data_IF_896630068709
#
_entry.id   IF_896630068709
#
_cell.length_a   1.000
_cell.length_b   1.000
_cell.length_c   1.000
_cell.angle_alpha   90.00
_cell.angle_beta   90.00
_cell.angle_gamma   90.00
#
_symmetry.space_group_name_H-M   'P 1'
#
loop_
_entity.id
_entity.type
_entity.pdbx_description
1 polymer ?
#
# COMPACT_ATOMS: atom_id res chain seq x y z
N UNK A 1 13.60 -0.88 -5.69
CA UNK A 1 14.35 0.18 -5.49
C UNK A 1 14.74 0.78 -3.56
N UNK A 2 14.65 2.67 -3.68
CA UNK A 2 14.58 2.73 -2.07
C UNK A 2 13.10 2.35 -1.63
N UNK A 3 12.13 2.26 -1.89
CA UNK A 3 10.65 2.37 -1.59
C UNK A 3 10.66 0.62 -1.07
N UNK A 4 10.91 -0.15 -2.16
CA UNK A 4 10.95 -1.18 -1.82
C UNK A 4 11.82 -1.81 -0.78
N UNK A 5 13.03 -1.80 -0.57
CA UNK A 5 14.50 -1.50 -0.15
C UNK A 5 13.40 -1.57 1.38
N UNK A 6 12.85 -0.28 1.98
CA UNK A 6 12.51 0.33 2.93
C UNK A 6 11.62 -0.52 3.62
N UNK A 7 10.54 -0.88 2.94
CA UNK A 7 9.59 -1.74 3.05
C UNK A 7 9.82 -3.13 3.57
N UNK A 8 10.74 -3.80 2.73
CA UNK A 8 11.63 -4.97 3.05
C UNK A 8 11.96 -5.21 4.38
N UNK A 9 13.00 -4.31 4.34
CA UNK A 9 13.86 -4.28 5.85
C UNK A 9 13.60 -3.97 7.22
N UNK A 10 11.97 -2.80 7.06
CA UNK A 10 11.19 -2.98 8.27
C UNK A 10 10.02 -4.42 8.64
N UNK A 11 9.75 -4.81 7.32
CA UNK A 11 9.15 -6.18 7.68
C UNK A 11 10.04 -7.17 8.08
N UNK A 12 11.09 -7.70 7.86
CA UNK A 12 12.25 -8.13 7.85
C UNK A 12 12.54 -7.89 9.40
N UNK A 13 12.72 -7.17 9.90
CA UNK A 13 13.04 -6.59 11.43
C UNK A 13 11.81 -6.97 12.59
N UNK A 14 10.65 -6.72 12.19
CA UNK A 14 9.42 -6.76 12.77
C UNK A 14 9.04 -8.56 12.72
N UNK A 15 9.19 -8.96 11.71
CA UNK A 15 8.51 -10.43 11.40
C UNK A 15 9.54 -11.41 12.32
N UNK A 16 10.51 -10.61 11.86
CA UNK A 16 11.75 -11.73 12.28
C UNK A 16 11.89 -11.61 14.36
N UNK A 17 11.79 -10.29 14.83
CA UNK A 17 11.21 -9.76 16.15
C UNK A 17 10.27 -10.78 16.81
N UNK A 18 9.23 -11.22 16.03
CA UNK A 18 8.06 -12.08 16.37
C UNK A 18 8.54 -13.52 16.09
N UNK A 19 9.41 -13.84 15.64
CA UNK A 19 9.91 -15.75 15.21
C UNK A 19 9.70 -15.84 14.25
N UNK A 20 9.45 -15.29 12.87
CA UNK A 20 9.42 -15.55 11.74
C UNK A 20 10.82 -15.55 10.79
N UNK A 21 10.80 -15.85 9.29
CA UNK A 21 11.65 -16.81 9.29
C UNK A 21 11.67 -15.85 8.15
N UNK A 22 12.72 -14.56 7.24
CA UNK A 22 12.82 -14.06 6.08
C UNK A 22 13.45 -14.33 5.02
N UNK A 23 12.63 -14.67 3.88
CA UNK A 23 14.08 -14.95 2.91
C UNK A 23 13.61 -14.43 1.13
N UNK A 24 14.17 -12.85 0.85
CA UNK A 24 14.27 -12.52 0.12
C UNK A 24 14.84 -12.64 -1.10
N UNK A 25 14.22 -12.52 -2.54
CA UNK A 25 14.81 -12.24 -4.00
C UNK A 25 14.28 -10.82 -4.29
N UNK A 26 15.52 -10.05 -4.74
CA UNK A 26 15.28 -8.42 -5.35
C UNK A 26 15.43 -9.05 -7.01
N UNK A 27 14.82 -7.95 -7.65
CA UNK A 27 14.30 -8.09 -9.24
C UNK A 27 14.77 -6.67 -9.63
N UNK A 28 14.96 -6.53 -10.82
CA UNK A 28 14.73 -5.11 -11.56
C UNK A 28 13.97 -4.27 -11.43
N UNK A 29 12.96 -3.34 -11.11
CA UNK A 29 11.21 -3.18 -11.23
C UNK A 29 11.29 -2.85 -13.21
N UNK A 30 12.92 -2.33 -13.54
CA UNK A 30 12.14 -2.00 -15.15
C UNK A 30 12.28 -3.11 -15.87
N UNK A 31 12.58 -4.49 -15.40
CA UNK A 31 12.55 -5.66 -16.05
C UNK A 31 10.88 -6.05 -16.45
N UNK A 32 10.42 -6.68 -17.75
CA UNK A 32 9.21 -7.05 -18.36
C UNK A 32 9.35 -8.50 -17.73
N UNK A 33 10.05 -9.15 -17.67
CA UNK A 33 10.38 -10.24 -17.85
C UNK A 33 11.22 -10.71 -16.34
N UNK A 34 10.10 -11.72 -15.22
CA UNK A 34 10.11 -11.57 -14.25
C UNK A 34 10.32 -13.28 -14.07
N UNK A 35 10.27 -14.28 -15.23
CA UNK A 35 9.83 -15.84 -14.81
C UNK A 35 10.98 -16.12 -14.25
N UNK A 36 12.68 -15.67 -14.00
CA UNK A 36 13.37 -16.52 -13.38
C UNK A 36 13.29 -16.62 -11.87
N UNK A 37 13.44 -15.09 -11.33
CA UNK A 37 13.12 -14.34 -10.39
C UNK A 37 11.66 -15.03 -9.62
N UNK A 38 10.63 -15.41 -10.30
CA UNK A 38 9.64 -16.40 -10.02
C UNK A 38 9.62 -17.73 -9.50
N UNK A 39 10.05 -18.23 -10.37
CA UNK A 39 11.41 -19.53 -10.58
C UNK A 39 12.04 -19.76 -8.84
N UNK A 40 12.95 -18.48 -8.75
CA UNK A 40 13.47 -18.38 -7.47
C UNK A 40 12.78 -18.54 -6.42
N UNK A 41 11.84 -17.81 -6.42
CA UNK A 41 10.58 -17.52 -5.23
C UNK A 41 10.28 -19.00 -5.03
N UNK A 42 9.58 -19.54 -6.24
CA UNK A 42 9.20 -20.92 -5.71
C UNK A 42 10.06 -22.25 -5.01
N UNK A 43 11.18 -22.08 -5.43
CA UNK A 43 12.59 -22.76 -5.14
C UNK A 43 12.35 -22.46 -3.28
N UNK A 44 12.87 -20.78 -3.60
CA UNK A 44 12.67 -20.62 -1.39
C UNK A 44 11.25 -20.96 -0.85
N UNK A 45 10.18 -20.66 -1.33
CA UNK A 45 8.85 -21.12 -0.85
C UNK A 45 8.64 -23.22 -0.21
N UNK A 46 9.49 -23.01 -1.37
CA UNK A 46 9.28 -25.11 -1.13
C UNK A 46 10.25 -25.25 -0.04
N UNK A 47 11.84 -24.66 0.12
CA UNK A 47 12.78 -24.85 0.84
C UNK A 47 12.57 -24.55 2.54
N UNK A 48 11.34 -23.37 2.30
CA UNK A 48 10.83 -22.89 3.48
C UNK A 48 9.77 -23.94 3.94
N UNK A 49 9.00 -24.47 3.45
CA UNK A 49 8.22 -25.37 3.76
C UNK A 49 6.68 -25.08 4.27
N UNK A 50 5.84 -25.30 5.39
CA UNK A 50 4.64 -25.33 5.50
C UNK A 50 4.85 -23.64 6.44
N UNK A 51 3.55 -23.03 5.76
CA UNK A 51 3.61 -22.15 6.65
C UNK A 51 4.33 -20.72 6.39
N UNK A 52 5.28 -21.25 4.90
CA UNK A 52 5.60 -20.19 4.08
C UNK A 52 4.02 -19.18 3.61
N UNK A 53 4.63 -18.15 3.39
CA UNK A 53 3.62 -17.21 2.73
C UNK A 53 4.87 -15.94 1.39
N UNK A 54 3.72 -15.36 0.98
CA UNK A 54 4.73 -14.60 -0.06
C UNK A 54 4.40 -13.06 0.22
N UNK A 55 5.19 -11.92 0.59
CA UNK A 55 5.04 -10.70 0.13
C UNK A 55 5.66 -9.90 -0.73
N UNK A 56 4.64 -9.36 -1.85
CA UNK A 56 5.21 -9.07 -3.07
C UNK A 56 5.18 -7.42 -2.68
N UNK A 57 6.65 -7.25 -2.84
CA UNK A 57 6.87 -5.34 -2.42
C UNK A 57 7.08 -5.15 -4.21
N UNK A 58 5.89 -4.65 -5.16
CA UNK A 58 5.78 -4.00 -6.28
C UNK A 58 4.76 -2.74 -6.17
N UNK A 59 5.22 -2.34 -7.75
CA UNK A 59 4.27 -1.67 -8.27
C UNK A 59 3.42 -2.20 -9.16
N UNK A 60 1.87 -2.17 -10.06
CA UNK A 60 1.60 -2.50 -11.01
C UNK A 60 2.19 -3.35 -12.38
N UNK A 61 3.38 -2.61 -12.56
CA UNK A 61 3.56 -3.15 -13.96
C UNK A 61 4.40 -4.19 -13.29
N UNK A 62 5.63 -3.90 -12.57
CA UNK A 62 5.86 -5.49 -12.46
C UNK A 62 5.20 -6.41 -11.56
N UNK A 63 3.88 -6.43 -10.63
CA UNK A 63 3.01 -6.92 -9.96
C UNK A 63 2.24 -7.80 -11.19
N UNK A 64 2.05 -7.38 -12.45
CA UNK A 64 1.29 -8.07 -13.55
C UNK A 64 2.25 -9.10 -13.84
N UNK A 65 3.43 -8.52 -14.28
CA UNK A 65 4.40 -9.68 -14.18
C UNK A 65 4.73 -10.95 -13.76
N UNK A 66 5.23 -10.92 -12.50
CA UNK A 66 5.02 -10.92 -11.08
C UNK A 66 4.13 -12.24 -11.09
N UNK A 67 2.86 -11.64 -10.93
CA UNK A 67 1.79 -12.72 -11.01
C UNK A 67 1.37 -13.39 -11.74
N UNK A 68 1.39 -12.89 -13.20
CA UNK A 68 1.26 -13.93 -14.51
C UNK A 68 2.41 -15.18 -14.38
N UNK A 69 3.47 -14.61 -14.39
CA UNK A 69 4.59 -16.23 -14.36
C UNK A 69 4.42 -17.00 -12.67
N UNK A 70 3.40 -16.07 -11.61
CA UNK A 70 3.29 -17.16 -10.41
C UNK A 70 1.79 -18.29 -10.70
N UNK A 71 1.07 -17.33 -11.43
CA UNK A 71 -0.24 -18.64 -10.90
C UNK A 71 -0.61 -19.68 -11.40
N UNK A 72 0.41 -20.67 -12.52
CA UNK A 72 0.54 -21.91 -12.67
C UNK A 72 1.30 -22.64 -11.93
N UNK A 73 2.28 -21.90 -11.25
CA UNK A 73 3.30 -22.77 -10.27
C UNK A 73 2.53 -23.41 -8.76
N UNK A 74 2.52 -24.59 -8.44
CA UNK A 74 2.10 -25.62 -7.46
C UNK A 74 2.10 -25.11 -6.14
N UNK A 75 3.76 -24.68 -6.48
CA UNK A 75 3.95 -24.30 -4.71
C UNK A 75 3.62 -22.62 -4.44
N UNK A 76 3.63 -22.00 -5.77
CA UNK A 76 2.68 -20.31 -5.50
C UNK A 76 1.63 -20.35 -5.19
N UNK A 77 0.64 -21.17 -6.06
CA UNK A 77 -0.76 -21.11 -5.63
C UNK A 77 -1.04 -21.90 -4.28
N UNK A 78 -0.19 -22.24 -3.32
CA UNK A 78 -0.67 -22.86 -2.26
C UNK A 78 -0.15 -22.35 -1.03
N UNK A 79 0.37 -21.28 -1.11
CA UNK A 79 0.68 -20.12 0.13
C UNK A 79 0.13 -18.82 0.01
N UNK A 80 -0.20 -18.51 1.17
CA UNK A 80 -0.87 -16.95 1.12
C UNK A 80 0.21 -15.99 0.54
N UNK A 81 -0.73 -14.90 -0.65
CA UNK A 81 -0.36 -13.83 -0.85
C UNK A 81 -0.59 -12.63 -0.34
N UNK A 82 0.18 -11.79 0.07
CA UNK A 82 0.34 -10.48 0.39
C UNK A 82 1.11 -9.21 -0.22
N UNK A 83 0.15 -7.98 -0.74
CA UNK A 83 0.60 -7.27 -1.30
C UNK A 83 0.67 -5.70 -0.59
N UNK A 84 1.56 -4.94 -1.37
CA UNK A 84 1.55 -3.57 -0.67
C UNK A 84 0.50 -2.27 -1.62
N UNK A 85 0.37 -1.15 -1.23
CA UNK A 85 0.22 0.18 -1.56
C UNK A 85 0.11 0.27 -3.00
N UNK A 86 1.42 -0.43 -3.83
CA UNK A 86 1.30 -0.48 -5.35
C UNK A 86 0.68 -1.21 -6.15
N UNK A 87 -0.03 -2.22 -5.38
CA UNK A 87 -0.73 -3.07 -6.06
C UNK A 87 -2.28 -3.00 -5.39
N UNK A 88 -2.75 -2.25 -4.14
CA UNK A 88 -4.00 -2.23 -4.28
C UNK A 88 -4.67 -1.23 -4.85
N UNK A 89 -6.04 -2.02 -5.43
CA UNK A 89 -6.75 -0.86 -6.12
C UNK A 89 -6.88 -0.76 -7.79
N UNK A 90 -5.24 -1.31 -8.22
CA UNK A 90 -4.84 -1.12 -9.35
C UNK A 90 -5.78 -1.66 -10.50
N UNK A 91 -6.38 -0.67 -11.08
CA UNK A 91 -6.75 -1.27 -12.08
C UNK A 91 -6.30 -2.36 -13.34
N UNK A 92 -5.12 -2.02 -13.42
CA UNK A 92 -3.93 -2.85 -14.62
C UNK A 92 -3.69 -4.07 -14.09
N UNK A 93 -4.07 -4.51 -12.64
CA UNK A 93 -3.94 -5.33 -12.10
C UNK A 93 -5.23 -6.26 -12.97
N UNK A 94 -6.20 -5.55 -12.35
CA UNK A 94 -7.75 -6.46 -12.57
C UNK A 94 -8.06 -6.76 -14.22
N UNK A 95 -7.18 -5.37 -14.99
CA UNK A 95 -7.39 -5.68 -16.79
C UNK A 95 -6.64 -7.14 -16.80
N UNK A 96 -5.09 -6.97 -16.52
CA UNK A 96 -3.96 -7.83 -16.70
C UNK A 96 -3.30 -9.07 -16.25
N UNK A 97 -3.85 -8.96 -14.86
CA UNK A 97 -3.65 -10.31 -14.08
C UNK A 97 -4.86 -10.57 -12.77
N UNK A 98 -5.69 -10.32 -13.19
CA UNK A 98 -6.83 -10.76 -12.13
C UNK A 98 -7.40 -12.24 -12.13
N UNK A 99 -7.04 -13.06 -13.12
CA UNK A 99 -7.23 -14.46 -13.43
C UNK A 99 -5.89 -15.05 -12.31
N UNK A 100 -4.78 -14.20 -12.58
CA UNK A 100 -3.08 -14.79 -11.99
C UNK A 100 -3.34 -14.44 -10.39
N UNK A 101 -4.42 -12.99 -9.94
CA UNK A 101 -4.26 -12.67 -8.59
C UNK A 101 -4.90 -13.76 -7.68
N UNK A 102 -6.30 -13.80 -8.52
CA UNK A 102 -7.25 -14.84 -7.92
C UNK A 102 -6.66 -16.30 -7.82
N UNK A 103 -5.91 -16.97 -8.80
CA UNK A 103 -5.29 -18.23 -8.83
C UNK A 103 -4.28 -17.94 -7.30
N UNK A 104 -4.12 -16.85 -6.83
CA UNK A 104 -2.61 -16.92 -5.84
C UNK A 104 -3.30 -16.28 -4.95
N UNK A 105 -4.74 -16.52 -4.45
CA UNK A 105 -5.77 -16.64 -3.07
C UNK A 105 -6.01 -15.26 -2.95
N UNK A 106 -5.88 -13.94 -4.00
CA UNK A 106 -6.33 -12.38 -4.32
C UNK A 106 -5.78 -11.87 -3.83
N UNK A 107 -4.26 -12.11 -3.35
CA UNK A 107 -3.18 -11.02 -2.99
C UNK A 107 -3.28 -9.95 -1.86
N UNK A 108 -3.60 -10.29 -0.66
CA UNK A 108 -4.06 -9.25 0.05
C UNK A 108 -3.25 -8.18 0.56
N UNK A 109 -3.54 -6.86 -0.28
CA UNK A 109 -2.58 -6.00 -0.44
C UNK A 109 -3.15 -4.48 0.38
N UNK A 110 -2.27 -4.37 1.12
CA UNK A 110 -2.46 -3.01 2.36
C UNK A 110 -2.68 -1.44 1.57
N UNK A 111 -3.20 -0.54 1.85
CA UNK A 111 -3.27 0.39 1.02
C UNK A 111 -3.70 1.71 2.17
N UNK A 112 -3.00 2.67 2.95
CA UNK A 112 -3.49 3.85 3.68
C UNK A 112 -5.13 4.08 3.58
N UNK A 113 -6.05 4.43 4.64
CA UNK A 113 -6.64 4.74 4.20
C UNK A 113 -7.69 5.92 4.89
N UNK A 114 -7.58 7.12 4.60
CA UNK A 114 -8.52 8.34 5.25
C UNK A 114 -9.85 8.18 5.79
N UNK A 115 -9.30 8.77 7.34
CA UNK A 115 -10.88 8.56 7.92
C UNK A 115 -11.73 9.18 7.59
N UNK A 116 -13.01 8.44 7.00
CA UNK A 116 -14.21 9.14 6.70
C UNK A 116 -14.68 10.38 7.50
N UNK A 117 -14.71 11.47 6.38
CA UNK A 117 -15.47 12.70 6.98
C UNK A 117 -16.01 13.58 5.92
N UNK A 118 -16.77 14.81 6.47
CA UNK A 118 -17.59 15.50 5.57
C UNK A 118 -16.52 15.95 4.37
N UNK A 119 -14.97 16.37 5.06
CA UNK A 119 -13.96 17.09 4.22
C UNK A 119 -13.41 16.19 3.22
N UNK A 120 -13.38 14.92 3.34
CA UNK A 120 -12.83 13.90 2.52
C UNK A 120 -14.13 13.20 1.30
N UNK A 121 -15.71 13.54 1.82
CA UNK A 121 -16.71 12.78 1.23
C UNK A 121 -16.53 14.32 0.07
N UNK A 122 -16.48 15.48 0.66
CA UNK A 122 -16.66 16.29 -0.29
C UNK A 122 -15.19 16.62 -1.29
N UNK A 123 -14.37 16.09 -0.93
CA UNK A 123 -12.98 16.03 -1.75
C UNK A 123 -13.19 14.85 -3.08
N UNK A 124 -13.78 13.87 -2.56
CA UNK A 124 -13.89 12.73 -2.96
C UNK A 124 -15.06 13.00 -4.04
N UNK A 125 -15.85 13.55 -4.29
CA UNK A 125 -17.18 14.16 -5.16
C UNK A 125 -16.49 15.24 -6.22
N UNK A 126 -15.68 16.19 -5.67
CA UNK A 126 -15.08 17.34 -6.48
C UNK A 126 -14.24 16.75 -7.15
N UNK A 127 -13.15 15.66 -6.91
CA UNK A 127 -12.59 14.66 -7.63
C UNK A 127 -12.93 13.99 -8.64
N UNK A 128 -13.78 13.47 -7.90
CA UNK A 128 -14.38 12.21 -9.71
C UNK A 128 -15.09 12.86 -10.55
N UNK A 129 -15.36 14.51 -10.14
CA UNK A 129 -16.49 15.02 -10.95
C UNK A 129 -15.27 15.93 -11.88
N UNK A 130 -14.09 16.11 -11.99
CA UNK A 130 -12.95 16.27 -12.72
C UNK A 130 -12.45 15.72 -13.06
N UNK A 131 -12.20 14.53 -12.60
CA UNK A 131 -11.20 13.62 -13.44
C UNK A 131 -12.20 12.15 -13.76
N UNK A 132 -13.12 12.01 -13.67
CA UNK A 132 -14.16 10.55 -14.09
C UNK A 132 -13.53 9.47 -12.99
N UNK A 133 -12.54 9.77 -12.38
CA UNK A 133 -12.22 8.77 -11.76
C UNK A 133 -11.98 8.50 -9.70
N UNK A 134 -12.12 7.68 -9.23
CA UNK A 134 -12.14 7.63 -7.53
C UNK A 134 -10.84 7.93 -6.96
N UNK A 135 -10.61 9.21 -6.29
CA UNK A 135 -9.32 9.34 -5.96
C UNK A 135 -8.69 8.32 -5.04
N UNK A 136 -7.21 7.92 -5.34
CA UNK A 136 -6.65 7.05 -4.54
C UNK A 136 -6.34 7.49 -3.15
N UNK A 137 -5.66 6.98 -2.36
CA UNK A 137 -5.08 7.45 -0.82
C UNK A 137 -4.46 8.50 -0.95
N UNK A 138 -3.03 8.58 -1.96
CA UNK A 138 -2.26 9.79 -2.80
C UNK A 138 -2.77 10.82 -2.67
N UNK A 139 -3.78 10.70 -3.06
CA UNK A 139 -4.67 12.04 -3.65
C UNK A 139 -5.10 12.90 -2.55
N UNK A 140 -5.31 12.25 -1.78
CA UNK A 140 -6.10 12.78 -0.18
C UNK A 140 -4.75 13.65 0.46
N UNK A 141 -3.58 12.40 0.78
CA UNK A 141 -2.06 13.15 1.07
C UNK A 141 -1.58 14.46 0.67
N UNK A 142 -1.37 14.21 -1.08
CA UNK A 142 -0.90 15.22 -1.42
C UNK A 142 -1.57 16.40 -1.62
N UNK A 143 -3.22 16.51 -1.19
CA UNK A 143 -4.00 17.44 -1.35
C UNK A 143 -3.99 18.26 0.19
N UNK A 144 -3.53 17.57 1.18
CA UNK A 144 -3.54 18.44 2.56
C UNK A 144 -2.03 18.26 3.03
N UNK A 145 -0.90 17.72 2.31
CA UNK A 145 0.47 18.35 2.39
C UNK A 145 0.64 19.69 1.72
N UNK A 146 0.16 19.96 0.38
CA UNK A 146 -0.14 21.05 -0.26
C UNK A 146 -0.51 22.33 0.53
N UNK A 147 -1.90 21.82 1.75
CA UNK A 147 -2.47 22.80 2.48
C UNK A 147 -1.30 23.27 3.81
N UNK A 148 -1.07 22.43 4.44
CA UNK A 148 0.16 22.44 5.38
C UNK A 148 0.92 23.13 5.13
N UNK A 149 2.03 23.11 4.07
CA UNK A 149 2.85 23.58 3.31
C UNK A 149 2.45 25.43 2.99
N UNK A 150 1.35 25.42 1.92
CA UNK A 150 0.80 26.93 2.08
C UNK A 150 0.47 27.65 3.31
N UNK A 151 -0.13 27.07 4.39
CA UNK A 151 -0.17 27.46 5.88
C UNK A 151 1.05 28.50 6.68
N UNK A 152 1.77 26.63 6.24
CA UNK A 152 3.15 26.99 7.48
C UNK A 152 3.84 28.58 6.72
N UNK A 153 3.71 28.65 5.37
CA UNK A 153 4.21 29.65 4.80
C UNK A 153 4.00 31.13 5.03
N UNK A 154 2.48 30.90 5.02
CA UNK A 154 1.92 31.98 5.47
C UNK A 154 1.81 32.25 7.31
N UNK A 155 2.08 31.27 7.85
CA UNK A 155 2.42 31.76 9.54
C UNK A 155 4.26 32.17 9.88
N UNK A 156 4.63 31.52 8.66
CA UNK A 156 5.83 32.06 9.20
C UNK A 156 6.28 33.49 8.22
N UNK A 157 5.17 33.80 8.08
CA UNK A 157 5.13 35.70 7.29
C UNK A 157 6.84 35.78 6.55
N UNK A 158 7.29 35.26 6.06
CA UNK A 158 8.29 35.25 4.90
C UNK A 158 8.71 33.86 4.30
N UNK A 159 8.97 33.90 3.22
CA UNK A 159 9.61 32.86 2.88
C UNK A 159 11.04 32.35 2.91
N UNK A 160 11.44 31.94 3.75
CA UNK A 160 12.48 31.14 4.63
C UNK A 160 12.13 29.78 4.94
N UNK A 161 13.09 28.92 4.22
CA UNK A 161 13.50 27.43 4.42
C UNK A 161 13.41 26.80 5.75
N UNK A 162 14.28 27.85 6.79
CA UNK A 162 14.50 27.19 8.19
C UNK A 162 13.33 27.62 8.93
N UNK A 163 12.68 28.84 8.99
CA UNK A 163 11.54 29.25 9.16
C UNK A 163 10.67 28.76 8.96
N UNK A 164 10.08 28.33 7.78
CA UNK A 164 8.87 27.33 7.43
C UNK A 164 8.88 26.03 8.06
N UNK A 165 10.12 25.73 8.00
CA UNK A 165 10.49 23.77 8.60
C UNK A 165 9.98 23.95 9.82
N UNK A 166 10.57 25.09 10.90
CA UNK A 166 10.44 24.91 12.14
C UNK A 166 8.70 25.25 12.42
N UNK A 167 8.03 25.41 11.87
CA UNK A 167 6.61 25.89 12.31
C UNK A 167 5.99 24.97 11.39
N UNK A 168 6.36 23.94 10.48
CA UNK A 168 5.40 23.17 10.01
C UNK A 168 4.65 22.19 11.01
N UNK A 169 6.03 21.70 11.69
CA UNK A 169 5.01 20.74 12.66
C UNK A 169 4.41 20.97 13.48
N UNK A 170 3.67 22.46 14.08
CA UNK A 170 2.63 23.10 14.41
C UNK A 170 1.62 23.24 13.47
N UNK A 171 1.92 23.91 12.66
CA UNK A 171 0.49 23.84 11.46
C UNK A 171 -0.20 22.88 11.62
N UNK A 172 0.60 21.91 11.32
CA UNK A 172 0.28 20.23 10.75
C UNK A 172 -0.71 19.85 11.77
N UNK A 173 0.33 19.70 13.63
CA UNK A 173 -0.71 19.55 14.41
C UNK A 173 -1.77 20.71 14.46
N UNK A 174 -2.56 21.29 14.05
CA UNK A 174 -3.32 22.11 14.09
C UNK A 174 -4.34 21.71 12.87
N UNK A 175 -3.98 21.22 11.87
CA UNK A 175 -4.85 20.77 10.49
C UNK A 175 -4.84 19.57 10.03
N UNK A 176 -7.11 19.50 10.43
CA UNK A 176 -7.09 18.60 9.80
C UNK A 176 -7.98 18.47 8.44
N UNK A 177 -7.58 17.63 7.48
CA UNK A 177 -7.67 17.81 6.18
C UNK A 177 -8.58 16.66 5.71
N UNK A 178 -8.37 16.26 4.34
CA UNK A 178 -9.38 15.42 3.60
C UNK A 178 -8.39 14.02 3.92
N UNK A 179 -7.77 13.78 4.39
CA UNK A 179 -6.90 12.47 5.01
C UNK A 179 -6.94 12.95 5.96
N UNK A 180 -7.70 13.27 7.16
CA UNK A 180 -7.83 13.33 8.57
C UNK A 180 -6.14 14.68 9.51
N UNK A 181 -6.41 13.70 10.52
CA UNK A 181 -5.13 14.72 11.41
C UNK A 181 -3.75 14.61 10.40
N UNK A 182 -3.33 15.41 10.12
CA UNK A 182 -1.91 15.84 9.92
C UNK A 182 -0.55 15.37 10.53
N UNK A 183 -1.24 15.32 11.88
CA UNK A 183 0.50 15.17 12.95
C UNK A 183 1.64 14.33 12.22
N UNK A 184 2.54 15.05 13.20
CA UNK A 184 3.96 14.55 12.81
C UNK A 184 4.57 14.38 13.98
N UNK A 185 5.76 13.38 14.07
CA UNK A 185 6.49 12.93 14.50
C UNK A 185 8.09 13.60 15.34
N UNK A 186 8.57 12.85 15.73
CA UNK A 186 10.03 14.01 16.04
C UNK A 186 10.58 13.69 14.59
N UNK A 187 10.85 12.83 13.62
CA UNK A 187 11.12 12.38 12.04
C UNK A 187 10.30 13.84 11.24
N UNK A 188 9.16 14.09 11.75
CA UNK A 188 8.16 14.75 10.39
C UNK A 188 7.35 14.20 9.67
N UNK A 189 7.49 12.44 10.21
CA UNK A 189 6.85 11.28 9.19
C UNK A 189 5.07 11.61 10.00
N UNK A 190 4.15 11.35 8.96
CA UNK A 190 2.65 11.04 10.07
C UNK A 190 2.95 10.59 11.07
N UNK A 191 2.33 10.89 12.19
CA UNK A 191 2.03 9.59 13.28
C UNK A 191 1.32 8.53 13.33
N UNK A 192 0.57 7.89 11.58
CA UNK A 192 0.25 7.02 11.34
C UNK A 192 -1.35 7.13 10.96
N UNK A 193 -2.16 5.95 10.33
CA UNK A 193 -3.03 5.77 9.97
C UNK A 193 -4.14 4.43 10.00
N UNK A 194 -5.02 4.19 9.56
CA UNK A 194 -5.54 3.27 9.08
C UNK A 194 -5.38 2.68 8.07
N UNK A 195 -5.41 1.63 7.71
CA UNK A 195 -4.84 0.36 6.36
C UNK A 195 -5.99 -0.19 6.03
N UNK A 196 -6.47 -0.38 4.99
CA UNK A 196 -7.65 -0.96 4.44
C UNK A 196 -6.70 -2.43 3.43
N UNK A 197 -7.02 -3.69 4.08
CA UNK A 197 -6.50 -4.98 3.25
C UNK A 197 -7.69 -5.11 1.81
N UNK A 198 -7.31 -5.00 0.70
CA UNK A 198 -8.09 -5.67 -0.50
C UNK A 198 -7.62 -6.86 -0.51
N UNK A 199 -8.44 -7.76 -1.48
CA UNK A 199 -7.86 -8.64 -2.10
C UNK A 199 -8.60 -8.84 -3.87
N UNK A 200 -8.18 -9.12 -4.73
CA UNK A 200 -8.92 -9.34 -5.88
C UNK A 200 -9.68 -10.60 -6.11
N UNK A 201 -11.24 -10.59 -6.34
CA UNK A 201 -12.15 -11.53 -6.50
C UNK A 201 -12.39 -11.69 -7.99
N UNK A 202 -12.96 -12.86 -8.00
CA UNK A 202 -13.52 -13.20 -9.59
C UNK A 202 -15.12 -12.97 -9.01
N UNK A 203 -16.13 -11.76 -9.80
CA UNK A 203 -17.28 -11.38 -10.15
C UNK A 203 -18.32 -12.06 -11.13
N UNK A 204 -19.18 -12.05 -11.35
CA UNK A 204 -19.88 -12.04 -13.06
C UNK A 204 -19.07 -11.03 -13.72
N UNK A 205 -18.43 -11.75 -14.51
CA UNK A 205 -17.87 -10.98 -16.22
C UNK A 205 -16.64 -10.43 -15.80
N UNK A 206 -15.86 -10.78 -14.88
CA UNK A 206 -14.63 -10.10 -14.85
C UNK A 206 -14.01 -10.47 -13.11
N UNK A 207 -13.16 -9.23 -12.73
CA UNK A 207 -12.07 -9.39 -11.36
C UNK A 207 -12.41 -8.21 -10.80
N UNK A 208 -12.69 -8.26 -9.54
CA UNK A 208 -12.90 -6.89 -8.59
C UNK A 208 -11.80 -6.57 -7.79
N UNK A 209 -11.29 -5.84 -6.69
CA UNK A 209 -11.02 -5.51 -5.87
C UNK A 209 -12.23 -5.60 -4.67
N UNK A 210 -12.04 -6.24 -3.63
CA UNK A 210 -13.08 -6.09 -2.62
C UNK A 210 -12.56 -6.13 -0.88
N UNK A 211 -12.76 -5.18 0.03
CA UNK A 211 -12.23 -5.12 0.61
C UNK A 211 -12.26 -6.61 1.94
N UNK A 212 -10.76 -6.95 2.32
CA UNK A 212 -10.54 -8.08 2.81
C UNK A 212 -10.31 -7.78 4.66
N UNK A 213 -9.93 -6.57 5.04
CA UNK A 213 -9.66 -6.54 6.14
C UNK A 213 -9.56 -4.60 6.55
N UNK A 214 -9.45 -4.56 7.71
CA UNK A 214 -8.42 -3.25 7.99
C UNK A 214 -7.47 -3.66 9.11
N UNK A 215 -6.55 -2.85 9.02
CA UNK A 215 -5.66 -2.37 10.29
C UNK A 215 -5.63 -0.90 11.11
N UNK A 216 -6.48 -1.11 12.33
CA UNK A 216 -6.55 0.05 13.06
C UNK A 216 -5.57 0.62 14.26
N UNK A 217 -4.41 1.67 13.59
CA UNK A 217 -3.34 1.61 13.87
C UNK A 217 -3.63 1.89 15.85
N UNK A 218 -5.16 2.50 15.99
CA UNK A 218 -5.54 2.64 17.52
C UNK A 218 -5.44 1.44 18.34
N UNK A 219 -5.87 0.71 17.67
CA UNK A 219 -5.80 -0.98 18.54
C UNK A 219 -4.82 -1.84 18.08
N UNK A 220 -3.64 -1.46 17.33
CA UNK A 220 -2.82 -2.25 16.84
C UNK A 220 -3.19 -3.66 16.27
N UNK A 221 -4.56 -4.00 15.37
CA UNK A 221 -4.87 -5.07 15.24
C UNK A 221 -5.37 -4.77 14.01
N UNK A 222 -5.78 -6.18 13.59
CA UNK A 222 -6.17 -6.48 11.94
C UNK A 222 -7.45 -7.12 12.10
N UNK A 223 -8.45 -6.36 11.32
CA UNK A 223 -10.03 -7.17 11.67
C UNK A 223 -10.32 -7.41 9.81
N UNK A 224 -10.69 -8.65 9.81
CA UNK A 224 -10.94 -9.59 8.93
C UNK A 224 -12.56 -9.24 8.24
N UNK A 225 -12.74 -8.72 6.82
CA UNK A 225 -14.27 -8.64 6.80
C UNK A 225 -14.91 -9.47 6.90
N UNK A 226 -15.79 -9.88 6.90
CA UNK A 226 -16.87 -10.93 7.19
C UNK A 226 -16.59 -12.01 8.60
N UNK A 227 -15.73 -11.57 9.18
CA UNK A 227 -15.73 -12.68 10.54
C UNK A 227 -16.46 -11.96 11.88
#
# INVERSE_FOLDING_TARGET
DEWGTGLYQLFEQEFTAMGGGVKAIKYDPESKELSAEVRQLSDIVKSMGQGAGVLAICFEDDGVAILTAAKNDPVLTNVPWMGTDGLALSNKVIQNAGDAAVSLGGVYSTIFTPPKSSKYEAFRRRMKEITGEEPDSYSYNIYDATWVAALAILEAGTYDGEIIQKILTDVASRYFGVSGWTLLNENGDRVGGDYVIYKVVQKDGGYSWTVAGYYRISLDKVELAGE
#
